data_IF_349351696452
#
_entry.id   IF_349351696452
#
_cell.length_a   1.000
_cell.length_b   1.000
_cell.length_c   1.000
_cell.angle_alpha   90.00
_cell.angle_beta   90.00
_cell.angle_gamma   90.00
#
_symmetry.space_group_name_H-M   'P 1'
#
loop_
_entity.id
_entity.type
_entity.pdbx_description
1 polymer ?
#
# COMPACT_ATOMS: atom_id res chain seq x y z
N UNK A 1 3.97 13.23 -7.56
CA UNK A 1 3.28 12.44 -6.96
C UNK A 1 3.24 11.77 -8.15
N UNK A 2 3.36 9.58 -7.98
CA UNK A 2 2.90 9.16 -9.64
C UNK A 2 1.79 8.31 -8.43
N UNK A 3 0.71 7.78 -9.00
CA UNK A 3 -0.34 6.70 -8.62
C UNK A 3 -0.24 5.66 -9.68
N UNK A 4 0.18 4.24 -9.13
CA UNK A 4 -0.15 2.97 -10.00
C UNK A 4 -0.88 2.02 -9.89
N UNK A 5 -2.30 2.13 -10.25
CA UNK A 5 -3.40 1.79 -10.02
C UNK A 5 -3.49 0.82 -10.63
N UNK A 6 -3.98 -0.79 -10.08
CA UNK A 6 -4.12 -2.16 -10.46
C UNK A 6 -5.12 -2.45 -9.68
N UNK A 7 -5.82 -3.52 -10.71
CA UNK A 7 -7.39 -4.06 -10.23
C UNK A 7 -7.16 -5.99 -9.86
N UNK A 8 -5.92 -6.14 -10.14
CA UNK A 8 -5.58 -7.76 -10.43
C UNK A 8 -6.29 -8.24 -8.87
N UNK A 9 -6.52 -9.45 -9.07
CA UNK A 9 -7.57 -10.19 -8.54
C UNK A 9 -7.15 -12.14 -8.10
N UNK A 10 -6.43 -12.20 -8.85
CA UNK A 10 -6.07 -14.09 -9.35
C UNK A 10 -4.38 -13.82 -8.79
N UNK A 11 -3.53 -14.76 -8.28
CA UNK A 11 -2.04 -14.57 -8.13
C UNK A 11 -1.51 -14.52 -9.47
N UNK A 12 -2.23 -15.12 -10.63
CA UNK A 12 -1.28 -14.69 -11.68
C UNK A 12 -1.00 -13.51 -12.42
N UNK A 13 -2.48 -12.72 -12.33
CA UNK A 13 -2.50 -11.28 -11.99
C UNK A 13 -1.64 -10.36 -11.53
N UNK A 14 -1.26 -11.05 -10.06
CA UNK A 14 -0.36 -10.11 -8.91
C UNK A 14 0.57 -9.99 -9.54
N UNK A 15 0.87 -11.37 -9.81
CA UNK A 15 2.43 -11.74 -9.95
C UNK A 15 2.91 -10.32 -11.41
N UNK A 16 1.89 -10.46 -12.35
CA UNK A 16 2.17 -9.62 -13.53
C UNK A 16 2.34 -8.27 -13.11
N UNK A 17 1.37 -7.78 -12.02
CA UNK A 17 1.09 -6.52 -11.57
C UNK A 17 2.45 -5.80 -10.92
N UNK A 18 2.95 -6.63 -9.99
CA UNK A 18 3.75 -6.68 -9.60
C UNK A 18 5.43 -6.17 -10.47
N UNK A 19 5.54 -7.33 -10.98
CA UNK A 19 6.69 -6.87 -12.00
C UNK A 19 6.05 -5.66 -12.82
N UNK A 20 5.38 -5.30 -13.63
CA UNK A 20 5.16 -4.17 -14.15
C UNK A 20 4.41 -2.97 -13.23
N UNK A 21 4.76 -2.98 -12.10
CA UNK A 21 4.88 -1.80 -11.06
C UNK A 21 6.63 -1.82 -11.03
N UNK A 22 7.41 -2.74 -10.65
CA UNK A 22 8.85 -2.63 -10.55
C UNK A 22 9.47 -2.03 -11.44
N UNK A 23 9.57 -2.20 -12.76
CA UNK A 23 9.34 -1.81 -13.91
C UNK A 23 9.26 -0.33 -14.28
N UNK A 24 7.62 0.16 -13.90
CA UNK A 24 7.48 1.35 -14.37
C UNK A 24 8.17 2.20 -13.24
N UNK A 25 7.91 2.03 -12.32
CA UNK A 25 8.71 2.90 -10.53
C UNK A 25 9.67 2.84 -10.87
N UNK A 26 10.82 2.21 -11.24
CA UNK A 26 12.39 1.84 -11.88
C UNK A 26 12.34 3.04 -12.79
N UNK A 27 11.99 2.68 -13.36
CA UNK A 27 11.81 3.70 -15.27
C UNK A 27 11.47 5.27 -14.73
N UNK A 28 10.97 5.65 -14.13
CA UNK A 28 10.72 6.84 -13.44
C UNK A 28 11.85 7.05 -12.72
N UNK A 29 12.03 6.69 -11.56
CA UNK A 29 13.44 7.20 -10.71
C UNK A 29 14.77 6.80 -11.32
N UNK A 30 14.89 6.40 -12.85
CA UNK A 30 15.97 6.58 -13.47
C UNK A 30 15.47 7.89 -14.48
N UNK A 31 14.70 8.24 -14.39
CA UNK A 31 13.84 9.93 -14.93
C UNK A 31 13.76 10.59 -14.08
N UNK A 32 13.48 10.95 -13.27
CA UNK A 32 14.25 11.67 -12.15
C UNK A 32 15.36 12.13 -11.77
N UNK A 33 16.09 11.11 -12.01
CA UNK A 33 17.89 11.81 -12.11
C UNK A 33 18.37 11.20 -10.51
N UNK A 34 19.65 10.48 -10.15
CA UNK A 34 20.29 10.69 -9.00
C UNK A 34 19.87 11.40 -7.62
N UNK A 35 19.59 12.87 -8.25
CA UNK A 35 19.62 13.58 -6.82
C UNK A 35 18.17 13.60 -6.41
N UNK A 36 16.69 12.92 -6.88
CA UNK A 36 15.87 12.60 -6.22
C UNK A 36 15.48 11.76 -5.51
N UNK A 37 14.91 11.82 -4.40
CA UNK A 37 14.57 10.71 -3.01
C UNK A 37 13.33 10.27 -3.64
N UNK A 38 12.95 8.95 -3.65
CA UNK A 38 12.08 8.11 -4.10
C UNK A 38 11.52 7.37 -2.55
N UNK A 39 10.22 8.00 -2.62
CA UNK A 39 9.43 7.53 -1.45
C UNK A 39 8.65 6.49 -1.92
N UNK A 40 8.31 5.01 -1.85
CA UNK A 40 7.32 4.23 -1.93
C UNK A 40 6.41 3.73 -1.42
N UNK A 41 5.15 4.00 -1.33
CA UNK A 41 4.25 3.93 -0.27
C UNK A 41 3.21 2.62 -0.91
N UNK A 42 2.92 1.95 -0.14
CA UNK A 42 1.40 0.76 -0.98
C UNK A 42 0.34 1.55 0.12
N UNK A 43 -0.76 1.28 -1.21
CA UNK A 43 -1.99 1.17 -0.48
C UNK A 43 -2.75 0.32 -0.90
N UNK A 44 -3.17 -0.70 0.69
CA UNK A 44 -3.85 -1.73 0.35
C UNK A 44 -5.19 -2.25 0.51
N UNK A 45 -6.05 -2.71 0.10
CA UNK A 45 -7.46 -3.41 0.70
C UNK A 45 -7.34 -4.42 -0.41
N UNK A 46 -8.45 -5.27 0.81
CA UNK A 46 -8.54 -6.91 0.00
C UNK A 46 -9.84 -6.93 0.77
N UNK A 47 -11.02 -7.08 -0.43
CA UNK A 47 -12.29 -7.55 -0.15
C UNK A 47 -12.67 -8.76 -0.36
N UNK A 48 -13.82 -9.42 0.17
CA UNK A 48 -14.58 -10.97 0.04
C UNK A 48 -14.00 -11.86 0.38
N UNK A 49 -14.16 -12.97 -0.34
CA UNK A 49 -13.06 -14.52 -0.54
C UNK A 49 -11.38 -14.62 -0.89
N UNK A 50 -11.02 -13.34 -1.14
CA UNK A 50 -9.62 -12.93 -1.49
C UNK A 50 -8.56 -13.60 -0.21
N UNK A 51 -7.95 -13.65 -0.69
CA UNK A 51 -6.19 -14.23 0.16
C UNK A 51 -5.47 -13.63 0.84
N UNK A 52 -5.51 -12.75 1.37
CA UNK A 52 -4.40 -11.38 1.78
C UNK A 52 -2.91 -11.90 2.06
N UNK A 53 -3.14 -12.88 2.34
CA UNK A 53 -1.49 -13.42 2.84
C UNK A 53 -0.92 -13.41 1.63
N UNK A 54 -1.51 -14.17 0.81
CA UNK A 54 -0.83 -14.68 -0.71
C UNK A 54 -0.96 -13.17 -1.50
N UNK A 55 -1.80 -12.17 -1.51
CA UNK A 55 -1.91 -10.90 -1.93
C UNK A 55 -0.02 -10.26 -1.43
N UNK A 56 -0.35 -10.01 -0.47
CA UNK A 56 0.46 -9.43 0.51
C UNK A 56 1.97 -10.17 0.67
N UNK A 57 2.09 -11.30 0.20
CA UNK A 57 3.36 -11.62 0.09
C UNK A 57 3.94 -11.19 -1.16
N UNK A 58 3.88 -11.44 -2.21
CA UNK A 58 4.37 -10.51 -3.05
C UNK A 58 4.56 -9.31 -3.29
N UNK A 59 3.91 -8.49 -2.47
CA UNK A 59 4.18 -7.18 -2.05
C UNK A 59 5.33 -7.07 -1.18
N UNK A 60 4.96 -7.64 -0.14
CA UNK A 60 6.14 -7.57 0.71
C UNK A 60 7.69 -7.69 0.38
N UNK A 61 7.84 -8.36 -0.45
CA UNK A 61 9.51 -8.39 -1.23
C UNK A 61 9.32 -7.26 -1.51
N UNK A 62 8.91 -6.05 -2.07
CA UNK A 62 8.83 -4.94 -2.69
C UNK A 62 9.36 -3.66 -2.14
N UNK A 63 10.22 -2.33 -2.28
CA UNK A 63 10.53 -1.68 -0.83
C UNK A 63 9.65 -0.72 -0.76
N UNK A 64 8.27 -0.79 -0.30
CA UNK A 64 7.78 0.29 -0.24
C UNK A 64 8.59 0.74 1.31
N UNK A 65 7.75 1.69 1.50
CA UNK A 65 8.40 2.48 2.73
C UNK A 65 7.49 2.64 3.83
N UNK A 66 6.03 2.82 3.30
CA UNK A 66 4.52 2.81 4.21
C UNK A 66 4.04 1.93 3.98
N UNK A 67 2.60 1.54 4.25
CA UNK A 67 1.56 0.34 3.89
C UNK A 67 0.73 1.00 4.47
N UNK A 68 -0.35 1.68 3.86
CA UNK A 68 -1.63 2.18 4.28
C UNK A 68 -2.75 1.00 3.70
N UNK A 69 -3.34 1.14 5.14
CA UNK A 69 -4.65 -0.20 5.09
C UNK A 69 -6.01 0.79 4.79
N UNK A 70 -6.95 1.04 4.32
CA UNK A 70 -8.33 1.31 4.61
C UNK A 70 -9.31 0.82 3.46
N UNK A 71 -10.53 1.05 3.98
CA UNK A 71 -11.87 0.59 3.58
C UNK A 71 -11.89 1.17 1.98
N UNK A 72 -13.05 0.21 1.18
CA UNK A 72 -13.74 0.80 0.18
C UNK A 72 -14.79 1.64 0.41
N UNK A 73 -14.58 2.42 1.23
CA UNK A 73 -15.52 4.03 1.64
C UNK A 73 -14.53 5.17 1.43
N UNK A 74 -15.29 6.06 0.21
CA UNK A 74 -15.07 7.18 -0.17
C UNK A 74 -15.20 8.20 1.16
N UNK A 75 -16.02 8.35 1.84
CA UNK A 75 -15.91 9.17 3.03
C UNK A 75 -16.22 8.33 4.36
N UNK A 76 -16.29 8.99 5.68
CA UNK A 76 -16.76 8.49 6.85
C UNK A 76 -18.23 8.21 7.11
N UNK A 77 -18.40 9.64 6.47
CA UNK A 77 -20.08 9.89 6.13
C UNK A 77 -20.95 9.40 4.71
N UNK A 78 -21.84 8.48 4.57
CA UNK A 78 -22.34 7.61 3.62
C UNK A 78 -23.38 8.96 3.06
N UNK A 79 -23.87 9.12 1.74
CA UNK A 79 -24.93 10.18 1.39
C UNK A 79 -25.69 9.12 1.57
N UNK A 80 -27.12 9.39 1.58
CA UNK A 80 -28.16 8.35 1.50
C UNK A 80 -28.35 7.91 0.25
N UNK A 81 -27.40 7.86 -0.82
CA UNK A 81 -27.50 7.27 -1.98
C UNK A 81 -26.44 6.08 -2.16
N UNK A 82 -25.62 6.14 -1.58
CA UNK A 82 -24.67 4.71 -1.55
C UNK A 82 -25.48 3.62 -1.40
N UNK A 83 -25.54 2.37 -2.62
CA UNK A 83 -26.12 1.27 -2.41
C UNK A 83 -25.20 0.12 -1.29
N UNK A 84 -24.11 0.39 -0.51
CA UNK A 84 -23.89 0.05 0.75
C UNK A 84 -24.36 0.03 1.99
N UNK A 85 -25.87 -0.42 1.83
CA UNK A 85 -26.78 -0.25 2.85
C UNK A 85 -26.66 -1.79 4.01
N UNK A 86 -25.80 -1.44 4.84
CA UNK A 86 -25.72 -2.43 6.28
C UNK A 86 -24.96 -1.31 7.78
N UNK A 87 -25.89 0.13 8.02
CA UNK A 87 -24.94 0.57 8.90
C UNK A 87 -24.11 0.85 9.89
N UNK A 88 -23.75 -0.33 10.29
CA UNK A 88 -22.47 -0.43 12.05
C UNK A 88 -22.08 -1.81 12.17
N UNK A 89 -22.73 -3.08 11.74
CA UNK A 89 -21.94 -4.03 11.70
C UNK A 89 -20.80 -4.32 10.47
N UNK A 90 -20.58 -3.49 9.46
CA UNK A 90 -20.37 -3.68 8.17
C UNK A 90 -18.90 -2.78 8.40
N UNK A 91 -19.06 -1.56 8.96
CA UNK A 91 -18.34 -0.48 9.06
C UNK A 91 -17.45 -0.72 10.55
N UNK A 92 -17.48 -1.79 11.12
CA UNK A 92 -16.37 -2.74 12.42
C UNK A 92 -15.88 -3.79 11.58
N UNK A 93 -16.74 -4.49 10.77
CA UNK A 93 -15.81 -5.38 10.30
C UNK A 93 -15.12 -5.00 9.21
N UNK A 94 -15.29 -3.74 8.07
CA UNK A 94 -13.97 -3.80 6.87
C UNK A 94 -12.93 -2.70 8.01
N UNK A 95 -13.09 -2.07 9.14
CA UNK A 95 -11.78 -1.56 9.73
C UNK A 95 -10.89 -2.70 10.18
N UNK A 96 -11.93 -3.82 10.76
CA UNK A 96 -11.09 -5.06 11.63
C UNK A 96 -10.20 -5.69 10.03
N UNK A 97 -10.99 -5.80 9.16
CA UNK A 97 -10.12 -6.12 8.64
C UNK A 97 -8.81 -5.92 7.73
N UNK A 98 -9.12 -4.10 7.64
CA UNK A 98 -8.04 -3.56 7.35
C UNK A 98 -6.72 -3.81 8.73
N UNK A 99 -7.17 -3.98 9.57
CA UNK A 99 -6.25 -3.68 10.75
C UNK A 99 -5.43 -5.89 10.63
N UNK A 100 -6.63 -6.27 10.43
CA UNK A 100 -6.20 -7.83 9.90
C UNK A 100 -4.89 -8.09 9.18
N UNK A 101 -5.20 -7.22 8.16
CA UNK A 101 -4.07 -6.88 6.43
C UNK A 101 -3.14 -6.81 6.88
N UNK A 102 -3.35 -5.45 7.87
CA UNK A 102 -1.83 -4.71 8.41
C UNK A 102 -0.92 -5.97 9.34
N UNK A 103 -1.72 -6.69 9.94
CA UNK A 103 -1.16 -7.67 10.69
C UNK A 103 -0.61 -8.68 10.28
N UNK A 104 -0.80 -8.90 8.93
CA UNK A 104 -0.56 -9.94 7.85
C UNK A 104 0.74 -9.01 7.21
N UNK A 105 1.04 -8.32 6.52
CA UNK A 105 1.90 -7.51 6.37
C UNK A 105 2.81 -7.10 7.17
N UNK A 106 2.90 -6.84 8.91
CA UNK A 106 3.96 -6.70 9.77
C UNK A 106 4.40 -8.13 9.89
N UNK A 107 3.28 -9.58 10.12
CA UNK A 107 4.11 -10.72 10.21
C UNK A 107 5.17 -10.89 8.76
N UNK A 108 4.37 -10.88 7.62
CA UNK A 108 5.61 -11.07 6.38
C UNK A 108 6.88 -10.52 6.66
N UNK A 109 7.21 -8.87 7.01
CA UNK A 109 7.92 -8.37 6.60
C UNK A 109 8.92 -8.95 7.82
N UNK A 110 8.43 -9.39 9.04
CA UNK A 110 9.39 -10.05 9.93
C UNK A 110 9.58 -11.43 9.95
N UNK A 111 8.91 -12.28 8.75
CA UNK A 111 9.95 -13.61 8.44
C UNK A 111 10.85 -12.92 7.24
N UNK A 112 10.54 -11.62 6.64
CA UNK A 112 11.46 -11.26 5.77
C UNK A 112 12.75 -10.97 6.33
N UNK A 113 12.70 -9.88 7.54
CA UNK A 113 13.65 -9.67 8.35
C UNK A 113 14.79 -10.98 8.74
N UNK A 114 13.89 -11.79 9.47
CA UNK A 114 14.89 -12.99 10.02
C UNK A 114 15.31 -14.05 8.93
N UNK A 115 15.00 -13.79 7.58
CA UNK A 115 15.26 -14.72 6.82
C UNK A 115 16.66 -14.24 5.86
N UNK A 116 16.79 -12.76 5.98
CA UNK A 116 17.64 -12.11 5.65
C UNK A 116 19.08 -11.87 7.08
N UNK A 117 18.82 -12.24 8.28
CA UNK A 117 19.69 -12.29 9.02
C UNK A 117 20.56 -13.26 9.38
N UNK A 118 19.75 -14.72 8.64
CA UNK A 118 19.84 -15.63 8.47
C UNK A 118 21.25 -16.33 7.22
N UNK A 119 21.07 -14.75 6.27
CA UNK A 119 21.80 -15.04 5.03
C UNK A 119 20.97 -16.22 3.82
N UNK A 120 20.00 -16.02 4.15
CA UNK A 120 19.32 -16.92 2.99
C UNK A 120 18.40 -15.91 2.39
N UNK A 121 18.18 -14.62 2.41
CA UNK A 121 18.14 -13.79 1.41
C UNK A 121 18.59 -13.18 0.65
N UNK A 122 17.91 -12.67 -0.55
CA UNK A 122 18.51 -11.97 -1.61
C UNK A 122 19.12 -10.04 -1.38
N UNK A 123 20.15 -10.05 -2.20
CA UNK A 123 21.38 -8.56 -1.70
C UNK A 123 20.24 -7.04 -1.88
N UNK A 124 18.90 -7.37 -2.17
CA UNK A 124 17.93 -6.40 -2.35
C UNK A 124 16.98 -6.19 -0.93
N UNK A 125 17.68 -6.15 -0.16
CA UNK A 125 16.33 -5.52 1.23
C UNK A 125 15.14 -4.34 0.93
N UNK A 126 13.98 -4.81 1.28
CA UNK A 126 13.07 -4.02 1.17
C UNK A 126 13.57 -2.52 2.56
N UNK A 127 13.50 -0.95 1.92
CA UNK A 127 13.11 -0.48 3.52
C UNK A 127 12.84 -0.34 4.48
N UNK A 128 11.29 -0.85 4.41
CA UNK A 128 10.69 -1.34 4.97
C UNK A 128 11.48 -2.80 6.34
N UNK A 129 12.47 -3.29 6.42
CA UNK A 129 12.51 -3.89 6.79
C UNK A 129 13.39 -3.69 7.60
N UNK A 130 13.98 -2.32 8.01
CA UNK A 130 14.40 -2.13 9.05
C UNK A 130 13.49 -1.37 10.06
N UNK A 131 13.47 -1.70 11.50
CA UNK A 131 13.02 -1.42 12.65
C UNK A 131 11.74 -2.56 12.93
N UNK A 132 10.60 -1.94 13.51
CA UNK A 132 9.28 -2.59 13.82
C UNK A 132 8.54 -2.25 12.73
N UNK A 133 7.99 -3.18 11.87
CA UNK A 133 6.99 -2.96 10.85
C UNK A 133 6.12 -2.43 11.16
N UNK A 134 5.51 -2.62 12.51
CA UNK A 134 3.91 -1.72 12.76
C UNK A 134 4.62 -0.29 12.77
N UNK A 135 5.37 0.43 12.47
CA UNK A 135 5.60 1.64 12.49
C UNK A 135 5.48 2.28 11.41
N UNK A 136 5.73 1.40 10.30
CA UNK A 136 5.78 1.85 8.71
C UNK A 136 3.62 1.40 8.29
N UNK A 137 3.46 1.13 9.19
CA UNK A 137 1.82 0.92 8.75
C UNK A 137 1.28 1.95 9.63
N UNK A 138 0.06 2.14 8.81
CA UNK A 138 -1.14 3.20 8.81
C UNK A 138 -2.76 2.42 8.92
N UNK A 139 -3.47 2.33 9.64
CA UNK A 139 -5.04 2.15 8.90
C UNK A 139 -5.75 3.55 8.98
N UNK A 140 -6.48 4.01 7.78
CA UNK A 140 -7.44 4.87 7.68
C UNK A 140 -8.54 4.51 7.44
N UNK A 141 -9.85 5.27 8.10
CA UNK A 141 -11.46 4.92 8.19
C UNK A 141 -11.83 5.15 6.87
N UNK A 142 -10.91 5.75 5.61
CA UNK A 142 -11.58 6.09 4.48
C UNK A 142 -10.56 6.86 3.32
N UNK A 143 -11.34 6.37 2.15
CA UNK A 143 -10.20 6.90 1.20
C UNK A 143 -9.83 8.28 1.03
N UNK A 144 -10.78 9.22 1.62
CA UNK A 144 -10.62 10.72 1.61
C UNK A 144 -10.00 10.93 2.89
N UNK A 145 -9.74 10.20 3.87
CA UNK A 145 -8.14 10.36 4.70
C UNK A 145 -6.81 10.24 4.01
N UNK A 146 -6.81 8.95 3.00
CA UNK A 146 -5.83 8.43 2.60
C UNK A 146 -5.49 9.53 1.83
N UNK A 147 -5.91 10.47 0.84
CA UNK A 147 -5.93 11.44 -0.28
C UNK A 147 -5.15 12.61 0.68
N UNK A 148 -6.15 12.85 1.64
CA UNK A 148 -5.55 14.13 2.30
C UNK A 148 -4.30 14.40 2.61
N UNK A 149 -3.63 12.72 3.60
CA UNK A 149 -2.24 12.71 4.02
C UNK A 149 -1.17 12.36 3.22
N UNK A 150 -1.61 11.30 1.74
CA UNK A 150 -1.14 11.73 0.63
C UNK A 150 -0.67 12.97 0.19
N UNK A 151 -1.50 14.04 -0.03
CA UNK A 151 -1.06 15.66 -0.82
C UNK A 151 -0.57 16.01 1.12
N UNK A 152 -0.64 15.99 2.35
CA UNK A 152 0.31 16.55 3.01
C UNK A 152 1.41 16.06 2.88
N UNK A 153 2.11 14.23 2.74
CA UNK A 153 2.97 13.84 2.27
C UNK A 153 3.70 14.72 1.09
N UNK A 154 2.87 14.49 -0.19
CA UNK A 154 3.69 15.44 -1.40
C UNK A 154 4.04 16.81 -1.21
N UNK A 155 3.15 18.09 -0.36
CA UNK A 155 3.45 18.63 0.16
C UNK A 155 5.00 19.13 1.05
N UNK A 156 5.02 18.06 1.99
CA UNK A 156 6.50 17.91 2.36
C UNK A 156 7.66 17.63 1.89
N UNK A 157 7.33 16.77 1.01
CA UNK A 157 8.36 16.12 0.08
C UNK A 157 9.12 17.09 -0.94
N UNK A 158 8.37 18.39 -1.52
CA UNK A 158 8.54 18.97 -2.17
C UNK A 158 9.13 20.38 -1.32
N UNK A 159 9.25 20.21 0.01
CA UNK A 159 9.84 21.79 0.75
C UNK A 159 11.44 20.56 1.32
N UNK A 160 12.03 19.12 0.69
CA UNK A 160 12.75 18.59 1.32
C UNK A 160 13.98 18.68 -0.10
N UNK A 161 15.41 19.07 1.17
CA UNK A 161 16.64 19.17 0.62
C UNK A 161 17.41 17.97 0.76
N UNK A 162 17.77 16.76 0.01
CA UNK A 162 17.45 16.71 -1.48
C UNK A 162 15.51 16.67 -1.85
N UNK A 163 14.67 16.97 -2.71
CA UNK A 163 13.64 16.26 -3.16
C UNK A 163 13.10 15.39 -2.94
N UNK A 164 11.77 15.14 -3.11
CA UNK A 164 11.85 13.78 -2.64
C UNK A 164 10.40 13.81 -3.74
N UNK A 165 10.08 12.78 -4.35
CA UNK A 165 9.07 12.18 -5.51
C UNK A 165 8.13 10.81 -4.90
N UNK A 166 6.61 10.65 -4.25
CA UNK A 166 6.14 9.82 -4.12
C UNK A 166 5.91 8.93 -5.38
N UNK A 167 5.88 7.84 -5.31
CA UNK A 167 5.27 6.58 -5.68
C UNK A 167 4.04 5.76 -5.17
N UNK A 168 3.29 5.75 -5.17
CA UNK A 168 2.30 5.25 -4.57
C UNK A 168 1.75 4.13 -5.28
N UNK A 169 1.51 2.83 -4.74
CA UNK A 169 1.07 1.51 -5.54
C UNK A 169 -0.46 1.20 -4.51
N UNK A 170 -1.36 1.31 -5.21
CA UNK A 170 -2.95 1.37 -5.40
C UNK A 170 -3.42 0.01 -5.80
N UNK A 171 -3.96 -0.57 -4.24
CA UNK A 171 -4.57 -2.45 -4.97
C UNK A 171 -5.47 -2.69 -4.43
N UNK A 172 -6.34 -2.97 -5.11
CA UNK A 172 -7.97 -3.24 -4.54
C UNK A 172 -8.95 -2.66 -4.04
N UNK A 173 -8.96 -1.09 -4.84
CA UNK A 173 -10.22 -0.49 -3.85
C UNK A 173 -11.53 -0.59 -4.66
N UNK A 174 -11.88 -2.03 -5.07
CA UNK A 174 -12.89 -2.01 -6.34
C UNK A 174 -13.42 -1.11 -7.10
N UNK A 175 -14.62 -0.98 -7.31
CA UNK A 175 -15.12 -0.48 -8.81
C UNK A 175 -14.73 1.01 -7.96
N UNK A 176 -14.62 1.25 -7.36
CA UNK A 176 -15.27 2.81 -6.62
C UNK A 176 -13.85 4.16 -6.74
N UNK A 177 -13.34 2.99 -7.09
CA UNK A 177 -11.92 4.36 -7.41
C UNK A 177 -11.72 4.52 -9.03
N UNK A 178 -12.44 4.30 -9.63
CA UNK A 178 -12.30 5.04 -10.70
C UNK A 178 -12.68 6.80 -11.12
N UNK A 179 -12.03 7.65 -10.68
CA UNK A 179 -12.15 9.08 -10.75
C UNK A 179 -12.66 8.70 -12.56
#
# INVERSE_FOLDING_TARGET
MTLYLDGAHTEESVHYCVRWWREAAASEQRALGPSVQVHRVLLFNCMGDRRPEVLLSYLAEEPFHVALFTPNRLTVSKSPYSDQSDFTVEKCTEMARCKSNMRIWCHLLSSLQEEEMLGVGSPTSPPSLKGNPEDSCIVFPCVSDVMAWLQEQQMAAQQMTPPCHIQSKVWDLGKSMIL
#
